data_IF_815880706098
#
_entry.id   IF_815880706098
#
_cell.length_a   1.000
_cell.length_b   1.000
_cell.length_c   1.000
_cell.angle_alpha   90.00
_cell.angle_beta   90.00
_cell.angle_gamma   90.00
#
_symmetry.space_group_name_H-M   'P 1'
#
loop_
_entity.id
_entity.type
_entity.pdbx_description
1 polymer ?
#
# COMPACT_ATOMS: atom_id res chain seq x y z
N UNK A 1 -12.22 8.34 3.97
CA UNK A 1 -10.68 8.29 4.73
C UNK A 1 -10.08 9.62 4.62
N UNK A 2 -9.81 9.93 5.46
CA UNK A 2 -8.57 11.07 4.73
C UNK A 2 -6.99 11.02 4.49
N UNK A 3 -6.18 11.26 4.07
CA UNK A 3 -5.44 11.23 3.33
C UNK A 3 -4.45 10.87 4.43
N UNK A 4 -4.11 11.43 5.97
CA UNK A 4 -3.37 11.17 6.53
C UNK A 4 -3.55 9.81 7.13
N UNK A 5 -4.85 9.29 7.21
CA UNK A 5 -5.61 8.16 8.35
C UNK A 5 -4.87 6.94 6.97
N UNK A 6 -5.17 6.73 5.45
CA UNK A 6 -4.95 6.55 4.88
C UNK A 6 -3.46 6.07 4.57
N UNK A 7 -2.47 7.33 4.49
CA UNK A 7 -0.83 7.32 4.46
C UNK A 7 -0.49 6.43 5.76
N UNK A 8 -0.70 6.08 6.95
CA UNK A 8 -0.63 6.24 8.68
C UNK A 8 -0.93 4.84 8.05
N UNK A 9 -1.81 3.96 7.55
CA UNK A 9 -2.58 2.72 7.58
C UNK A 9 -1.72 2.01 6.70
N UNK A 10 -1.60 2.60 5.70
CA UNK A 10 -0.47 1.74 4.79
C UNK A 10 0.79 1.77 5.30
N UNK A 11 1.51 2.50 5.84
CA UNK A 11 2.89 2.49 6.10
C UNK A 11 2.74 1.67 7.43
N UNK A 12 1.31 1.23 8.39
CA UNK A 12 1.58 0.18 9.03
C UNK A 12 1.35 -0.97 8.76
N UNK A 13 0.77 -0.97 7.56
CA UNK A 13 0.49 -2.51 6.81
C UNK A 13 2.19 -2.68 6.49
N UNK A 14 2.66 -1.83 5.83
CA UNK A 14 3.86 -1.83 4.94
C UNK A 14 4.82 -2.76 6.09
N UNK A 15 4.88 -1.93 7.18
CA UNK A 15 5.81 -2.34 8.45
C UNK A 15 5.99 -3.30 8.53
N UNK A 16 4.56 -4.39 8.95
CA UNK A 16 4.63 -5.80 9.41
C UNK A 16 5.20 -6.67 8.01
N UNK A 17 4.85 -6.20 6.79
CA UNK A 17 5.45 -6.88 5.46
C UNK A 17 7.07 -6.64 5.39
N UNK A 18 7.49 -5.72 5.36
CA UNK A 18 8.68 -5.00 5.20
C UNK A 18 9.23 -4.27 6.29
N UNK A 19 9.13 -4.63 7.49
CA UNK A 19 10.33 -4.19 8.64
C UNK A 19 10.61 -3.23 8.67
N UNK A 20 12.15 -3.92 7.77
CA UNK A 20 13.02 -3.64 7.41
C UNK A 20 13.20 -1.79 6.61
N UNK A 21 12.22 -1.80 5.81
CA UNK A 21 11.99 -0.60 5.16
C UNK A 21 11.82 0.60 5.68
N UNK A 22 12.53 1.50 4.61
CA UNK A 22 12.59 2.87 5.33
C UNK A 22 11.32 3.88 4.90
N UNK A 23 10.73 4.11 5.82
CA UNK A 23 8.97 4.39 4.83
C UNK A 23 9.23 5.93 5.59
N UNK A 24 9.85 6.71 6.01
CA UNK A 24 10.87 7.84 6.31
C UNK A 24 11.03 8.70 4.86
N UNK A 25 11.59 7.84 4.58
CA UNK A 25 12.22 8.16 2.96
C UNK A 25 11.19 7.96 1.60
N UNK A 26 10.39 7.45 1.82
CA UNK A 26 9.38 6.42 1.06
C UNK A 26 8.56 8.03 0.30
N UNK A 27 8.77 8.10 -0.88
CA UNK A 27 8.16 9.35 -1.55
C UNK A 27 6.79 8.84 -2.13
N UNK A 28 5.84 9.25 -1.69
CA UNK A 28 4.49 9.26 -2.78
C UNK A 28 4.46 8.67 -4.37
N UNK A 29 5.50 9.08 -4.99
CA UNK A 29 5.31 8.24 -6.43
C UNK A 29 6.19 7.32 -6.43
N UNK A 30 7.16 6.71 -5.99
CA UNK A 30 7.83 6.01 -5.66
C UNK A 30 7.15 4.20 -5.92
N UNK A 31 7.15 3.27 -6.94
CA UNK A 31 7.20 1.97 -7.05
C UNK A 31 7.32 1.53 -5.34
N UNK A 32 6.05 1.13 -4.82
CA UNK A 32 6.51 0.34 -3.94
C UNK A 32 6.69 -0.82 -3.59
N UNK A 33 6.93 -1.89 -4.79
CA UNK A 33 7.48 -2.63 -5.12
C UNK A 33 9.27 -2.69 -4.81
N UNK A 34 9.29 -1.59 -5.66
CA UNK A 34 10.98 -1.48 -6.09
C UNK A 34 11.31 -0.98 -4.57
N UNK A 35 10.52 0.38 -4.45
CA UNK A 35 10.90 0.92 -3.09
C UNK A 35 11.80 0.13 -1.88
N UNK A 36 10.53 -1.05 -1.64
CA UNK A 36 10.12 -1.59 -0.27
C UNK A 36 11.25 -3.37 -0.92
N UNK A 37 11.54 -3.40 -1.81
CA UNK A 37 11.83 -5.07 -2.38
C UNK A 37 10.90 -6.20 -2.32
N UNK A 38 9.59 -5.69 -2.26
CA UNK A 38 8.62 -6.49 -2.20
C UNK A 38 8.16 -7.14 -3.50
N UNK A 39 7.78 -8.98 -3.25
CA UNK A 39 7.95 -9.87 -4.05
C UNK A 39 6.67 -9.91 -4.66
N UNK A 40 6.20 -10.52 -5.08
CA UNK A 40 4.51 -11.11 -5.64
C UNK A 40 3.68 -11.54 -4.43
N UNK A 41 4.00 -12.39 -3.52
CA UNK A 41 3.75 -12.67 -2.25
C UNK A 41 3.50 -11.50 -1.36
N UNK A 42 4.37 -10.58 -1.29
CA UNK A 42 4.36 -9.76 -0.13
C UNK A 42 3.58 -8.57 -0.76
N UNK A 43 3.11 -8.22 -1.99
CA UNK A 43 2.20 -7.44 -2.32
C UNK A 43 0.57 -7.83 -2.97
N UNK A 44 1.05 -9.42 -2.95
CA UNK A 44 -0.31 -9.39 -2.46
C UNK A 44 -0.80 -9.76 -1.07
N UNK A 45 -0.47 -9.45 -0.13
CA UNK A 45 -0.56 -9.53 1.37
C UNK A 45 -0.89 -8.47 1.40
N UNK A 46 -0.15 -7.54 0.87
CA UNK A 46 -0.20 -5.63 1.70
C UNK A 46 -1.79 -5.91 0.93
N UNK A 47 -2.24 -6.44 -0.52
CA UNK A 47 -3.93 -5.90 -0.76
C UNK A 47 -4.68 -6.41 -0.28
N UNK A 48 -4.48 -7.85 0.11
CA UNK A 48 -5.19 -8.76 1.10
C UNK A 48 -5.75 -7.68 2.52
N UNK A 49 -4.52 -7.54 2.99
CA UNK A 49 -4.22 -6.59 4.32
C UNK A 49 -5.25 -4.71 4.54
N UNK A 50 -4.99 -4.53 3.00
CA UNK A 50 -6.15 -3.39 2.68
C UNK A 50 -7.16 -3.41 2.60
N UNK A 51 -7.53 -4.69 1.78
CA UNK A 51 -9.00 -5.03 2.01
C UNK A 51 -9.34 -5.22 3.50
N UNK A 52 -8.84 -6.30 4.08
CA UNK A 52 -9.52 -6.59 5.71
C UNK A 52 -9.34 -5.44 6.47
N UNK A 53 -8.71 -4.67 6.27
CA UNK A 53 -8.61 -3.15 7.47
C UNK A 53 -9.91 -1.80 6.51
N UNK A 54 -10.29 -1.77 5.43
CA UNK A 54 -10.88 -0.99 4.76
C UNK A 54 -12.45 -1.60 4.34
N UNK A 55 -12.78 -3.03 4.27
CA UNK A 55 -13.56 -3.32 3.77
C UNK A 55 -14.02 -3.05 2.49
N UNK A 56 -13.23 -2.58 1.37
CA UNK A 56 -13.53 -2.32 0.34
C UNK A 56 -12.61 -3.47 -0.91
N UNK A 57 -13.49 -3.62 -1.62
CA UNK A 57 -13.24 -4.71 -2.11
C UNK A 57 -11.91 -4.43 -3.54
N UNK A 58 -11.17 -4.96 -3.81
CA UNK A 58 -10.32 -4.96 -4.63
C UNK A 58 -9.53 -5.59 -5.80
N UNK A 59 -10.36 -5.91 -6.77
CA UNK A 59 -10.58 -6.68 -7.64
C UNK A 59 -8.98 -7.20 -8.63
N UNK A 60 -8.64 -7.90 -8.91
CA UNK A 60 -6.77 -7.72 -9.48
C UNK A 60 -7.02 -6.99 -10.58
N UNK A 61 -7.84 -6.38 -11.52
CA UNK A 61 -7.60 -5.94 -12.45
C UNK A 61 -7.35 -4.36 -11.87
N UNK A 62 -7.56 -4.29 -10.46
CA UNK A 62 -7.05 -3.28 -10.28
C UNK A 62 -5.97 -2.72 -9.17
N UNK A 63 -5.20 -4.39 -9.36
CA UNK A 63 -3.70 -4.28 -8.76
C UNK A 63 -3.16 -2.88 -9.20
N UNK A 64 -2.56 -2.81 -10.63
CA UNK A 64 -1.67 -1.84 -11.06
C UNK A 64 -1.94 -0.10 -10.40
N UNK A 65 -3.27 -0.03 -9.86
CA UNK A 65 -3.25 0.93 -9.10
C UNK A 65 -3.25 1.47 -7.59
N UNK A 66 -2.19 0.39 -7.32
CA UNK A 66 -1.91 0.14 -6.05
C UNK A 66 -0.67 0.58 -5.62
N UNK A 67 0.16 0.92 -7.13
CA UNK A 67 1.65 0.77 -7.16
C UNK A 67 2.64 1.42 -6.41
N UNK A 68 1.81 2.93 -6.61
CA UNK A 68 2.82 3.97 -5.53
C UNK A 68 1.74 4.10 -3.99
N UNK A 69 2.46 4.72 -3.31
CA UNK A 69 1.35 5.46 -2.13
C UNK A 69 0.58 6.43 -2.06
N UNK A 70 0.94 7.14 -3.15
CA UNK A 70 0.09 8.25 -3.77
C UNK A 70 -1.24 7.77 -4.61
N UNK A 71 -0.80 6.81 -5.33
CA UNK A 71 -2.04 6.50 -6.04
C UNK A 71 -3.00 5.34 -4.80
N UNK A 72 -2.75 4.65 -4.17
CA UNK A 72 -2.87 3.89 -2.82
C UNK A 72 -4.31 4.65 -2.17
N UNK A 73 -3.32 6.01 -1.88
CA UNK A 73 -4.25 6.57 -0.85
C UNK A 73 -5.33 7.38 -1.87
N UNK A 74 -4.97 7.61 -2.75
CA UNK A 74 -6.15 8.13 -3.67
C UNK A 74 -7.30 6.88 -4.32
N UNK A 75 -6.85 5.54 -4.39
CA UNK A 75 -8.10 4.04 -4.49
C UNK A 75 -8.38 4.37 -3.55
N UNK A 76 -8.27 4.71 -2.04
CA UNK A 76 -8.79 3.92 -0.78
C UNK A 76 -10.05 6.02 -0.22
N UNK A 77 -9.52 6.92 -1.35
CA UNK A 77 -10.24 7.33 -0.82
C UNK A 77 -11.69 7.90 -2.05
N UNK A 78 -11.86 6.88 -2.88
CA UNK A 78 -12.81 7.26 -3.84
C UNK A 78 -14.41 6.31 -2.87
#
# INVERSE_FOLDING_TARGET
MSDVKARSMIVDILGGIAPEGDFAALSGGEDLREALDLDSMDFLNFVVALHERTGIDIPEADYPKLRTLDDTIAYLSQ
#
